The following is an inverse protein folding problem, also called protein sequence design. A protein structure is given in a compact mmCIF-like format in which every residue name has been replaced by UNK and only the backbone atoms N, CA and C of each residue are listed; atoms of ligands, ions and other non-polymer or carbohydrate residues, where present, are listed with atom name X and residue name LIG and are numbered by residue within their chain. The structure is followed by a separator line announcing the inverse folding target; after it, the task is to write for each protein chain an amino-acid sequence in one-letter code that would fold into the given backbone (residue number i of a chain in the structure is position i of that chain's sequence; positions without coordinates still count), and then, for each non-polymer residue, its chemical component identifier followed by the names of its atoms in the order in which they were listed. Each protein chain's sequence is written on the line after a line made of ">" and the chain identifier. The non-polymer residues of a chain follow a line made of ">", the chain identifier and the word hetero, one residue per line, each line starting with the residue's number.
data_IF_958911532038
#
_entry.id   IF_958911532038
#
_cell.length_a   1.000
_cell.length_b   1.000
_cell.length_c   1.000
_cell.angle_alpha   90.00
_cell.angle_beta   90.00
_cell.angle_gamma   90.00
#
_symmetry.space_group_name_H-M   'P 1'
#
loop_
_entity.id
_entity.type
_entity.pdbx_description
1 polymer ?
#
# COMPACT_ATOMS: atom_id res chain seq x y z
N UNK A 1 19.28 15.63 -3.40
CA UNK A 1 18.53 16.67 -3.98
C UNK A 1 18.43 18.00 -2.62
N UNK A 2 18.66 19.11 -3.03
CA UNK A 2 18.98 20.45 -2.58
C UNK A 2 16.93 20.67 -2.90
N UNK A 3 16.75 21.23 -1.93
CA UNK A 3 15.32 21.91 -1.56
C UNK A 3 15.45 23.18 -1.33
N UNK A 4 14.17 24.23 -1.78
CA UNK A 4 14.21 25.35 -1.65
C UNK A 4 12.80 26.05 -1.17
N UNK A 5 12.99 26.95 -0.43
CA UNK A 5 11.42 27.97 -0.05
C UNK A 5 11.53 29.06 -1.00
N UNK A 6 10.09 29.45 -1.41
CA UNK A 6 10.23 30.29 -2.22
C UNK A 6 9.38 31.39 -1.37
N UNK A 7 10.64 32.66 -0.79
CA UNK A 7 10.35 33.65 0.06
C UNK A 7 10.78 34.97 -0.91
N UNK A 8 9.67 35.84 -1.68
CA UNK A 8 9.48 36.57 -2.54
C UNK A 8 10.38 36.95 -3.80
N UNK A 9 9.86 36.12 -4.35
CA UNK A 9 10.93 35.48 -5.26
C UNK A 9 12.39 35.46 -5.63
N UNK A 10 12.44 34.70 -3.97
CA UNK A 10 14.12 34.80 -4.02
C UNK A 10 14.22 33.31 -3.27
N UNK A 11 14.77 32.36 -3.81
CA UNK A 11 15.38 30.62 -3.13
C UNK A 11 15.85 30.46 -2.01
N UNK A 12 15.68 30.54 -0.71
CA UNK A 12 15.84 30.00 -0.06
C UNK A 12 16.32 28.42 0.44
N UNK A 13 17.70 27.78 0.81
CA UNK A 13 17.51 26.48 0.73
C UNK A 13 16.99 26.01 2.19
N UNK A 14 16.44 25.26 1.95
CA UNK A 14 15.84 24.21 3.35
C UNK A 14 16.88 23.80 3.75
N UNK A 15 17.14 23.86 4.99
CA UNK A 15 18.30 23.02 6.37
C UNK A 15 17.77 22.19 6.79
N UNK A 16 18.71 21.03 6.52
CA UNK A 16 17.94 19.70 7.28
C UNK A 16 18.35 19.71 8.65
N UNK A 17 17.21 19.36 9.72
CA UNK A 17 17.59 19.25 10.90
C UNK A 17 17.38 17.96 11.34
N UNK A 18 18.64 17.02 11.56
CA UNK A 18 18.37 15.74 11.93
C UNK A 18 17.80 15.51 13.10
N UNK A 19 17.20 14.23 12.99
CA UNK A 19 16.96 13.37 14.32
C UNK A 19 17.85 13.08 15.19
N UNK A 20 17.27 13.37 16.51
CA UNK A 20 18.25 13.17 17.86
C UNK A 20 17.78 11.61 18.27
N UNK A 21 17.06 11.15 17.98
CA UNK A 21 16.57 9.72 18.59
C UNK A 21 15.19 9.15 17.65
N UNK A 22 15.59 7.76 17.50
CA UNK A 22 14.97 7.37 16.94
C UNK A 22 13.63 7.16 17.25
N UNK A 23 13.07 7.39 18.81
CA UNK A 23 11.61 7.61 19.19
C UNK A 23 11.53 9.35 18.64
N UNK A 24 11.77 10.36 18.25
CA UNK A 24 11.12 11.39 17.50
C UNK A 24 10.91 11.06 16.51
N UNK A 25 11.63 10.18 15.46
CA UNK A 25 10.81 9.52 13.82
C UNK A 25 9.23 8.46 14.10
N UNK A 26 9.53 7.66 15.32
CA UNK A 26 8.32 7.15 15.57
C UNK A 26 7.54 7.94 16.36
N UNK A 27 7.65 8.85 16.99
CA UNK A 27 6.38 9.67 17.27
C UNK A 27 5.83 10.44 16.66
N UNK A 28 6.85 11.22 15.36
CA UNK A 28 6.04 12.26 14.33
C UNK A 28 5.47 11.25 13.30
N UNK A 29 6.03 9.89 13.17
CA UNK A 29 5.03 8.98 11.88
C UNK A 29 3.89 8.53 12.38
N UNK A 30 3.53 8.04 13.51
CA UNK A 30 2.77 7.21 14.68
C UNK A 30 1.51 8.25 14.53
N UNK A 31 1.56 9.77 14.59
CA UNK A 31 0.78 10.61 14.89
C UNK A 31 0.12 11.02 13.85
N UNK A 32 1.23 11.02 12.55
CA UNK A 32 0.65 11.17 11.16
C UNK A 32 0.16 9.96 10.37
N UNK A 33 0.29 8.92 10.96
CA UNK A 33 0.49 7.56 10.20
C UNK A 33 -1.02 7.50 8.98
N UNK A 34 -1.71 8.13 9.35
CA UNK A 34 -3.14 8.13 8.64
C UNK A 34 -2.98 8.66 7.71
N UNK A 35 -2.24 9.91 7.74
CA UNK A 35 -2.39 11.26 6.56
C UNK A 35 -1.88 10.65 5.38
N UNK A 36 -0.78 10.21 5.37
CA UNK A 36 0.03 10.16 4.03
C UNK A 36 0.05 8.29 4.21
N UNK A 37 -0.19 7.28 4.83
CA UNK A 37 -0.19 5.92 4.34
C UNK A 37 -1.53 5.46 4.07
N UNK A 38 -2.52 5.64 4.63
CA UNK A 38 -3.49 5.94 4.47
C UNK A 38 -4.15 4.03 5.20
N UNK A 39 -2.60 3.86 6.47
CA UNK A 39 -3.14 2.41 7.21
C UNK A 39 -3.34 3.08 8.63
N UNK A 40 -4.26 2.18 9.29
CA UNK A 40 -4.63 2.44 10.77
C UNK A 40 -3.49 2.40 11.53
N UNK A 41 -3.50 2.74 12.45
CA UNK A 41 -2.33 2.72 13.62
C UNK A 41 -3.49 1.68 14.52
N UNK A 42 -2.43 0.47 14.93
CA UNK A 42 -2.88 -0.25 16.07
C UNK A 42 -2.26 -0.04 17.44
N UNK A 43 -0.57 0.08 17.42
CA UNK A 43 -0.47 -0.20 18.82
C UNK A 43 0.96 -0.01 18.46
N UNK A 44 1.39 1.10 19.57
CA UNK A 44 2.87 1.56 19.52
C UNK A 44 3.68 0.69 20.44
N UNK A 45 4.66 0.02 20.25
CA UNK A 45 5.82 -0.81 21.04
C UNK A 45 5.18 -1.90 21.47
N UNK A 46 4.72 -2.96 20.57
CA UNK A 46 4.23 -3.71 20.43
C UNK A 46 4.70 -5.34 21.13
N UNK A 47 4.51 -6.07 21.99
CA UNK A 47 5.33 -7.17 22.35
C UNK A 47 4.57 -8.49 21.81
N UNK A 48 5.35 -9.01 21.72
CA UNK A 48 5.19 -10.73 21.57
C UNK A 48 6.27 -11.30 21.94
N UNK A 49 5.95 -12.09 23.12
CA UNK A 49 7.07 -12.95 23.84
C UNK A 49 8.21 -11.71 24.25
N UNK A 50 9.63 -12.50 23.76
CA UNK A 50 10.77 -11.10 23.45
C UNK A 50 11.33 -10.06 22.46
N UNK A 51 9.90 -10.29 21.80
CA UNK A 51 10.47 -9.55 20.53
C UNK A 51 9.58 -8.26 20.77
N UNK A 52 9.42 -6.91 20.56
CA UNK A 52 8.74 -5.85 20.52
C UNK A 52 9.29 -5.05 18.95
N UNK A 53 8.20 -4.98 18.71
CA UNK A 53 7.85 -4.21 17.25
C UNK A 53 7.29 -2.52 17.83
N UNK A 54 8.08 -1.76 17.05
CA UNK A 54 7.65 -0.30 17.44
C UNK A 54 6.61 0.18 16.98
N UNK A 55 6.12 0.14 15.54
CA UNK A 55 4.41 0.21 15.85
C UNK A 55 3.99 -0.71 14.68
N UNK A 56 2.96 -1.38 15.42
CA UNK A 56 1.58 -2.75 14.84
C UNK A 56 0.94 -1.13 13.73
N UNK A 57 0.52 -1.38 12.40
CA UNK A 57 -0.48 -0.95 12.02
C UNK A 57 -1.22 -1.93 11.51
N UNK A 58 -2.38 -1.61 10.52
CA UNK A 58 -3.52 -2.35 9.69
C UNK A 58 -3.79 -1.38 8.24
N UNK A 59 -3.64 -2.58 7.48
CA UNK A 59 -4.33 -2.07 5.99
C UNK A 59 -5.64 -2.33 5.30
N UNK A 60 -6.49 -1.58 5.68
CA UNK A 60 -8.12 -1.86 5.17
C UNK A 60 -8.45 -2.47 4.20
N UNK A 61 -7.47 -1.77 3.12
CA UNK A 61 -7.71 -1.83 1.85
C UNK A 61 -7.36 -3.21 1.59
N UNK A 62 -6.16 -3.96 2.21
CA UNK A 62 -5.85 -5.15 1.48
C UNK A 62 -5.82 -6.16 2.94
N UNK A 63 -6.57 -5.71 3.56
CA UNK A 63 -6.95 -6.46 5.20
C UNK A 63 -5.91 -6.85 5.53
N UNK A 64 -4.76 -6.63 6.02
CA UNK A 64 -3.66 -6.83 6.19
C UNK A 64 -2.68 -6.06 7.12
N UNK A 65 -2.00 -7.07 8.10
CA UNK A 65 -1.19 -5.77 8.99
C UNK A 65 0.06 -5.51 8.24
N UNK A 66 0.79 -4.55 8.61
CA UNK A 66 1.77 -4.10 8.46
C UNK A 66 2.84 -3.78 10.13
N UNK A 67 3.87 -4.54 9.90
CA UNK A 67 5.12 -3.65 11.20
C UNK A 67 5.61 -2.72 10.30
N UNK A 68 6.19 -1.42 11.62
CA UNK A 68 6.39 -0.67 10.77
C UNK A 68 7.94 -0.49 11.90
N UNK A 69 9.19 -0.22 11.31
CA UNK A 69 10.26 -0.32 12.45
C UNK A 69 11.00 0.92 12.15
N UNK A 70 11.53 1.96 13.06
CA UNK A 70 12.05 2.78 13.00
C UNK A 70 13.84 2.91 12.97
N UNK A 71 14.58 3.33 12.22
CA UNK A 71 15.95 3.60 12.42
C UNK A 71 16.76 4.84 11.92
N UNK A 72 17.13 5.35 13.21
CA UNK A 72 18.20 6.13 13.28
C UNK A 72 19.12 6.44 12.31
N UNK A 73 20.47 4.91 12.51
CA UNK A 73 21.58 4.75 11.57
C UNK A 73 21.49 4.08 10.85
N UNK A 74 22.47 3.58 10.06
CA UNK A 74 22.56 2.98 8.53
C UNK A 74 23.07 1.49 9.16
N UNK A 75 23.98 1.05 9.75
CA UNK A 75 24.48 -0.13 9.89
C UNK A 75 23.36 -1.47 10.70
N UNK A 76 22.33 -1.26 9.87
CA UNK A 76 21.94 -2.70 9.75
C UNK A 76 21.11 -3.54 9.01
N UNK A 77 20.68 -4.69 9.31
CA UNK A 77 20.54 -5.58 8.19
C UNK A 77 19.09 -5.30 7.73
N UNK A 78 18.70 -4.84 6.65
CA UNK A 78 17.14 -4.68 7.05
C UNK A 78 16.37 -6.21 6.67
N UNK A 79 17.15 -6.65 5.38
CA UNK A 79 16.82 -8.05 5.22
C UNK A 79 16.23 -9.34 6.30
N UNK A 80 17.47 -9.31 7.44
CA UNK A 80 17.71 -10.08 8.57
C UNK A 80 16.70 -9.53 9.31
N UNK A 81 16.24 -8.49 9.92
CA UNK A 81 15.19 -8.21 10.89
C UNK A 81 14.16 -8.00 10.00
N UNK A 82 13.63 -7.75 8.62
CA UNK A 82 12.07 -7.97 8.14
C UNK A 82 12.38 -9.42 7.96
N UNK A 83 13.25 -10.12 7.64
CA UNK A 83 12.44 -11.75 7.52
C UNK A 83 12.34 -12.04 8.94
N UNK A 84 13.24 -11.56 9.76
CA UNK A 84 12.67 -11.99 11.52
C UNK A 84 10.85 -11.67 11.82
N UNK A 85 10.81 -10.34 11.43
CA UNK A 85 9.45 -10.02 12.04
C UNK A 85 8.43 -10.55 10.84
N UNK A 86 8.79 -10.23 9.64
CA UNK A 86 7.71 -11.51 9.16
C UNK A 86 7.24 -12.79 9.87
N UNK A 87 8.62 -13.48 9.83
CA UNK A 87 7.95 -14.62 10.18
C UNK A 87 7.49 -14.71 11.94
N UNK A 88 7.98 -13.66 12.61
CA UNK A 88 6.87 -13.39 14.06
C UNK A 88 5.82 -13.35 13.39
N UNK A 89 5.39 -12.28 13.18
CA UNK A 89 3.92 -12.00 12.63
C UNK A 89 3.19 -13.62 12.01
N UNK A 90 3.97 -14.42 11.05
CA UNK A 90 3.29 -14.98 10.63
C UNK A 90 3.24 -16.54 11.40
N UNK A 91 4.28 -16.63 12.84
CA UNK A 91 4.23 -17.42 13.85
C UNK A 91 3.20 -16.82 14.58
N UNK A 92 2.65 -15.99 14.45
CA UNK A 92 2.31 -15.63 16.04
C UNK A 92 0.88 -14.77 14.93
N UNK A 93 0.36 -15.14 14.21
CA UNK A 93 -1.01 -14.42 13.91
C UNK A 93 -2.08 -14.48 15.07
N UNK A 94 -2.59 -15.25 15.96
CA UNK A 94 -3.60 -15.09 16.74
C UNK A 94 -3.29 -13.74 17.66
N UNK A 95 -1.98 -12.95 17.68
CA UNK A 95 -1.21 -12.26 18.45
C UNK A 95 -2.16 -10.73 18.32
N UNK A 96 -1.75 -10.77 16.95
CA UNK A 96 -1.86 -9.59 16.10
C UNK A 96 -3.35 -9.18 15.81
N UNK A 97 -4.26 -10.36 15.82
CA UNK A 97 -5.51 -10.63 15.42
C UNK A 97 -6.19 -10.30 16.85
N UNK A 98 -5.91 -10.65 18.29
CA UNK A 98 -5.98 -10.18 19.27
C UNK A 98 -5.80 -8.68 19.64
N UNK A 99 -4.57 -7.91 19.39
CA UNK A 99 -4.27 -6.87 19.41
C UNK A 99 -5.42 -5.71 18.65
N UNK A 100 -5.62 -6.05 17.09
CA UNK A 100 -6.02 -5.65 16.43
C UNK A 100 -7.83 -5.41 17.18
N UNK A 101 -8.63 -6.68 17.33
CA UNK A 101 -9.86 -6.87 18.27
C UNK A 101 -10.07 -5.61 19.46
N UNK A 102 -9.33 -5.86 20.34
CA UNK A 102 -8.98 -4.87 21.66
C UNK A 102 -8.62 -3.43 20.87
N UNK A 103 -7.75 -3.17 20.19
CA UNK A 103 -7.41 -1.88 19.58
C UNK A 103 -8.82 -1.35 19.39
N UNK A 104 -8.91 -2.19 18.13
CA UNK A 104 -10.44 -1.45 17.33
C UNK A 104 -11.94 -1.80 17.57
N UNK A 105 -11.75 -2.28 18.86
CA UNK A 105 -13.65 -2.94 19.05
C UNK A 105 -14.21 -3.45 18.05
N UNK A 106 -12.75 -4.55 16.99
CA UNK A 106 -13.50 -5.24 15.96
C UNK A 106 -13.71 -7.09 16.37
N UNK A 107 -13.48 -7.44 15.59
CA UNK A 107 -14.10 -8.80 15.90
C UNK A 107 -13.86 -9.69 14.44
N UNK A 108 -12.87 -9.63 13.81
CA UNK A 108 -12.25 -10.29 12.77
C UNK A 108 -11.39 -11.49 13.66
N UNK A 109 -11.55 -12.61 12.26
CA UNK A 109 -10.97 -13.63 12.71
C UNK A 109 -9.84 -13.85 11.75
N UNK A 110 -8.42 -14.71 12.32
CA UNK A 110 -7.32 -14.97 11.34
C UNK A 110 -7.44 -15.22 9.98
N UNK A 111 -8.77 -16.25 9.70
CA UNK A 111 -9.20 -16.19 8.05
C UNK A 111 -9.44 -14.79 7.22
N UNK A 112 -9.60 -13.83 7.92
CA UNK A 112 -10.43 -12.61 7.57
C UNK A 112 -9.02 -11.49 7.11
N UNK A 113 -8.04 -12.01 7.65
CA UNK A 113 -6.77 -11.01 7.46
C UNK A 113 -6.11 -11.71 6.00
N UNK A 114 -5.74 -11.21 4.70
CA UNK A 114 -5.20 -11.60 3.99
C UNK A 114 -3.50 -11.66 4.33
N UNK A 115 -2.83 -12.80 4.94
CA UNK A 115 -1.54 -12.44 5.07
C UNK A 115 -0.63 -12.22 3.90
N UNK A 116 -1.16 -13.01 2.63
CA UNK A 116 -0.44 -12.38 1.50
C UNK A 116 0.14 -10.93 1.41
N UNK A 117 -0.66 -10.36 2.16
CA UNK A 117 -0.23 -8.30 1.60
C UNK A 117 0.04 -7.85 2.60
N UNK A 118 0.53 -8.96 3.66
CA UNK A 118 1.37 -8.36 5.09
C UNK A 118 2.93 -7.68 4.56
N UNK A 119 3.21 -7.18 5.82
CA UNK A 119 4.32 -6.25 5.17
C UNK A 119 4.99 -5.87 6.21
N UNK A 120 6.49 -5.37 5.73
CA UNK A 120 6.99 -4.51 7.48
C UNK A 120 7.73 -3.37 6.24
N UNK A 121 7.59 -2.02 7.11
CA UNK A 121 8.19 -0.87 6.97
C UNK A 121 9.07 -0.49 7.43
N UNK A 122 10.61 -0.04 7.17
CA UNK A 122 11.30 0.72 7.28
C UNK A 122 11.53 2.33 7.18
N UNK A 123 11.50 2.56 8.27
CA UNK A 123 11.59 4.56 7.87
C UNK A 123 13.15 4.54 8.31
N UNK A 124 13.28 5.59 7.84
CA UNK A 124 14.66 6.13 8.31
C UNK A 124 14.93 7.24 7.69
N UNK A 125 16.03 8.41 8.43
CA UNK A 125 16.62 9.35 7.51
C UNK A 125 17.19 9.04 5.99
N UNK A 126 17.61 7.97 5.92
CA UNK A 126 18.40 7.26 5.03
C UNK A 126 18.51 5.92 4.67
N UNK A 127 18.99 5.42 3.53
CA UNK A 127 19.17 4.22 3.36
C UNK A 127 20.39 3.94 2.49
N UNK A 128 21.24 2.93 2.88
CA UNK A 128 23.09 2.29 1.81
C UNK A 128 22.63 2.24 0.85
N UNK A 129 22.99 2.05 -0.43
CA UNK A 129 22.61 1.44 -1.49
C UNK A 129 22.49 0.31 -1.46
N UNK A 130 23.19 -0.84 -0.64
CA UNK A 130 23.23 -1.96 -0.48
C UNK A 130 21.83 -2.03 0.08
N UNK A 131 21.37 -1.73 1.41
CA UNK A 131 20.35 -1.88 1.71
C UNK A 131 19.04 -1.60 0.70
N UNK A 132 19.31 -0.42 0.05
CA UNK A 132 17.92 -0.42 -1.00
C UNK A 132 18.00 -1.51 -2.18
N UNK A 133 18.98 -1.98 -2.52
CA UNK A 133 19.23 -3.14 -3.36
C UNK A 133 19.07 -4.34 -3.31
N UNK A 134 19.12 -4.82 -1.57
CA UNK A 134 18.98 -6.07 -0.92
C UNK A 134 17.60 -6.28 -0.27
N UNK A 135 17.03 -5.26 -0.89
CA UNK A 135 15.14 -5.45 -0.10
C UNK A 135 14.78 -5.01 -1.91
N UNK A 136 15.59 -5.08 -3.09
CA UNK A 136 14.57 -5.05 -4.41
C UNK A 136 13.69 -6.41 -4.64
N UNK A 137 13.39 -6.94 -4.15
CA UNK A 137 12.89 -8.28 -4.40
C UNK A 137 11.30 -8.03 -4.59
N UNK A 138 10.41 -8.49 -5.43
CA UNK A 138 9.12 -8.47 -5.32
C UNK A 138 8.50 -9.49 -4.54
N UNK A 139 9.01 -10.24 -4.22
CA UNK A 139 8.15 -11.51 -2.88
C UNK A 139 9.25 -10.99 -1.72
N UNK A 140 9.61 -10.12 -1.48
CA UNK A 140 10.02 -9.81 -0.26
C UNK A 140 9.14 -8.80 0.34
N UNK A 141 8.30 -9.17 1.43
CA UNK A 141 7.20 -8.12 1.48
C UNK A 141 8.15 -6.72 2.70
N UNK A 142 8.87 -6.49 2.07
CA UNK A 142 9.46 -5.34 3.05
C UNK A 142 9.54 -4.00 2.00
N UNK A 143 9.42 -2.99 2.88
CA UNK A 143 9.13 -1.54 2.34
C UNK A 143 9.87 -0.58 3.16
N UNK A 144 11.26 0.53 1.99
CA UNK A 144 11.69 1.08 2.73
C UNK A 144 11.16 2.78 2.42
N UNK A 145 10.93 3.32 3.62
CA UNK A 145 10.70 4.93 3.39
C UNK A 145 11.64 6.12 3.62
N UNK A 146 12.13 6.61 3.42
CA UNK A 146 13.17 7.70 4.26
C UNK A 146 11.99 9.40 4.29
N UNK A 147 12.41 9.04 5.49
CA UNK A 147 11.79 10.90 6.15
C UNK A 147 12.76 11.57 6.57
N UNK A 148 12.86 13.20 6.25
CA UNK A 148 13.83 13.95 6.67
C UNK A 148 12.71 14.66 7.13
N UNK A 149 13.83 15.85 7.92
CA UNK A 149 12.98 17.40 8.49
C UNK A 149 13.75 18.07 8.41
N UNK A 150 13.65 19.01 7.78
CA UNK A 150 13.88 20.66 7.45
C UNK A 150 13.74 21.57 8.82
N UNK A 151 14.01 23.02 8.63
CA UNK A 151 13.69 23.53 9.61
C UNK A 151 11.84 24.08 9.39
N UNK A 152 11.53 25.28 9.43
CA UNK A 152 10.30 25.76 9.79
C UNK A 152 9.52 24.84 9.99
N UNK A 153 9.47 23.30 10.70
CA UNK A 153 8.30 22.18 10.32
C UNK A 153 8.17 21.69 9.45
N UNK A 154 9.05 22.10 8.39
CA UNK A 154 9.00 20.88 6.81
C UNK A 154 9.17 19.58 7.33
N UNK A 155 8.85 18.38 6.63
CA UNK A 155 8.85 17.25 6.90
C UNK A 155 8.70 16.25 5.28
N UNK A 156 9.53 16.25 5.17
CA UNK A 156 9.53 15.33 3.62
C UNK A 156 9.71 13.62 4.43
N UNK A 157 8.37 13.00 3.42
CA UNK A 157 8.37 11.35 3.67
C UNK A 157 8.45 10.36 2.33
N UNK A 158 9.17 10.30 1.99
CA UNK A 158 9.68 9.48 0.58
C UNK A 158 9.55 8.21 0.63
N UNK A 159 8.21 7.08 -0.08
CA UNK A 159 8.84 5.81 -0.44
C UNK A 159 9.24 5.50 -1.53
N UNK A 160 10.16 5.12 -0.57
CA UNK A 160 11.18 3.94 -2.04
C UNK A 160 10.43 2.86 -3.01
N UNK A 161 10.29 3.26 -4.07
CA UNK A 161 9.40 2.10 -4.84
C UNK A 161 10.84 1.32 -5.03
N UNK A 162 10.36 -0.03 -5.96
CA UNK A 162 11.37 -0.97 -5.95
C UNK A 162 11.23 -1.14 -7.16
N UNK A 163 12.50 -1.49 -8.25
CA UNK A 163 12.78 -1.50 -9.60
C UNK A 163 11.17 -2.17 -10.16
N UNK A 164 10.82 -1.93 -11.55
CA UNK A 164 9.51 -2.49 -11.86
C UNK A 164 10.00 -3.72 -12.30
N UNK A 165 11.26 -4.42 -12.72
CA UNK A 165 11.96 -5.54 -12.93
C UNK A 165 12.41 -6.05 -12.04
N UNK A 166 11.80 -6.02 -10.92
CA UNK A 166 12.53 -6.24 -9.33
C UNK A 166 12.51 -8.11 -9.09
N UNK A 167 13.74 -8.70 -9.41
CA UNK A 167 13.69 -9.80 -9.27
C UNK A 167 13.19 -11.11 -8.26
N UNK A 168 12.58 -12.04 -8.62
CA UNK A 168 11.92 -12.77 -7.20
C UNK A 168 13.18 -13.51 -6.68
N UNK A 169 12.87 -13.35 -5.30
CA UNK A 169 14.32 -13.71 -4.21
C UNK A 169 14.41 -15.57 -4.49
N UNK A 170 13.29 -16.01 -5.26
CA UNK A 170 13.65 -17.49 -5.32
C UNK A 170 14.02 -17.99 -6.47
N UNK A 171 14.48 -16.75 -7.09
CA UNK A 171 15.39 -17.06 -8.96
C UNK A 171 16.68 -16.94 -8.14
N UNK A 172 17.27 -15.87 -7.36
CA UNK A 172 18.33 -15.80 -7.45
C UNK A 172 18.99 -15.92 -6.07
N UNK A 173 18.59 -16.42 -5.19
CA UNK A 173 19.48 -17.33 -3.95
C UNK A 173 18.91 -18.62 -4.14
N UNK A 174 19.34 -19.96 -4.00
CA UNK A 174 19.24 -20.27 -3.67
C UNK A 174 18.36 -20.35 -1.86
N UNK A 175 17.43 -20.29 -1.86
CA UNK A 175 16.54 -19.78 -0.82
C UNK A 175 16.71 -21.35 0.09
N UNK A 176 18.25 -21.50 1.00
CA UNK A 176 18.13 -22.43 1.96
C UNK A 176 17.70 -21.85 3.09
N UNK A 177 17.49 -20.93 3.69
CA UNK A 177 16.68 -20.71 4.56
C UNK A 177 15.37 -21.07 4.78
N UNK A 178 14.57 -22.06 6.04
CA UNK A 178 13.76 -22.12 6.12
C UNK A 178 12.77 -20.85 6.16
N UNK A 179 12.89 -20.15 6.86
CA UNK A 179 12.67 -18.61 7.02
C UNK A 179 12.22 -17.70 5.77
N UNK A 180 13.07 -17.88 4.93
CA UNK A 180 12.70 -17.66 3.60
C UNK A 180 11.83 -17.85 3.03
N UNK A 181 11.68 -19.03 2.90
CA UNK A 181 10.62 -20.05 2.17
C UNK A 181 9.60 -19.86 2.83
N UNK A 182 9.28 -19.77 4.03
CA UNK A 182 7.66 -19.59 4.80
C UNK A 182 7.43 -18.29 4.02
N UNK A 183 8.13 -17.24 4.35
CA UNK A 183 7.91 -15.89 3.89
C UNK A 183 7.14 -15.50 2.16
N UNK A 184 8.49 -16.44 1.65
CA UNK A 184 7.92 -16.02 0.25
C UNK A 184 6.49 -17.72 -0.57
N UNK A 185 6.24 -18.03 0.23
CA UNK A 185 5.26 -18.69 0.44
C UNK A 185 4.00 -18.00 0.62
N UNK A 186 4.18 -17.54 1.93
CA UNK A 186 2.31 -17.02 2.00
C UNK A 186 2.56 -15.57 1.74
N UNK A 187 3.97 -14.81 1.89
CA UNK A 187 3.94 -13.08 1.13
C UNK A 187 3.78 -12.87 0.10
N UNK A 188 2.69 -12.61 -1.00
CA UNK A 188 2.94 -12.28 -2.40
C UNK A 188 2.87 -10.62 -2.83
N UNK A 189 3.46 -10.31 -3.66
CA UNK A 189 2.89 -9.02 -4.73
C UNK A 189 2.74 -9.23 -5.69
N UNK A 190 1.51 -8.59 -6.12
CA UNK A 190 0.72 -8.42 -7.07
C UNK A 190 1.15 -7.91 -7.93
N UNK A 191 1.00 -7.70 -9.22
CA UNK A 191 1.47 -6.51 -10.33
C UNK A 191 -0.04 -6.69 -11.24
N UNK A 192 -0.27 -5.98 -12.57
CA UNK A 192 -1.17 -6.18 -13.29
C UNK A 192 -0.82 -7.41 -14.36
N UNK A 193 0.29 -8.01 -14.33
CA UNK A 193 0.48 -9.22 -15.12
C UNK A 193 -0.27 -10.09 -14.32
N UNK A 194 -0.20 -10.30 -13.12
CA UNK A 194 -0.79 -11.36 -12.32
C UNK A 194 -2.57 -11.40 -12.41
N UNK A 195 -2.93 -10.29 -13.07
CA UNK A 195 -4.37 -10.17 -13.09
C UNK A 195 -4.80 -10.69 -14.34
N UNK A 196 -3.97 -10.59 -15.44
CA UNK A 196 -4.18 -10.21 -16.42
C UNK A 196 -3.60 -11.96 -17.74
N UNK A 197 -2.63 -12.80 -16.73
CA UNK A 197 -2.21 -13.65 -16.71
C UNK A 197 -2.80 -14.78 -17.74
N UNK A 198 -4.47 -15.14 -17.18
CA UNK A 198 -5.43 -16.19 -17.85
C UNK A 198 -6.55 -15.41 -18.91
N UNK A 199 -5.97 -14.27 -19.56
CA UNK A 199 -7.05 -13.23 -19.59
C UNK A 199 -7.13 -13.32 -21.12
N UNK A 200 -7.91 -13.41 -21.72
CA UNK A 200 -7.91 -13.01 -23.63
C UNK A 200 -7.31 -11.63 -23.97
N UNK A 201 -7.16 -11.85 -25.37
CA UNK A 201 -6.43 -9.88 -25.46
C UNK A 201 -7.64 -9.03 -25.58
N UNK A 202 -8.90 -9.37 -26.01
CA UNK A 202 -9.64 -8.58 -26.21
C UNK A 202 -10.41 -7.79 -24.57
N UNK A 203 -10.05 -8.62 -23.48
CA UNK A 203 -10.40 -8.01 -21.77
C UNK A 203 -9.05 -7.55 -21.49
N UNK A 204 -7.64 -7.69 -21.93
CA UNK A 204 -6.58 -7.44 -21.79
C UNK A 204 -6.85 -6.02 -22.17
N UNK A 205 -7.24 -5.65 -23.47
CA UNK A 205 -7.36 -4.35 -24.03
C UNK A 205 -8.02 -3.68 -23.49
N UNK A 206 -9.66 -4.21 -22.73
CA UNK A 206 -10.22 -3.35 -22.76
C UNK A 206 -9.79 -2.82 -21.00
N UNK A 207 -9.38 -3.70 -20.24
CA UNK A 207 -8.61 -3.16 -18.92
C UNK A 207 -7.87 -2.16 -19.08
N UNK A 208 -6.78 -1.64 -20.49
CA UNK A 208 -5.84 -0.59 -20.52
C UNK A 208 -6.56 0.20 -20.93
N UNK A 209 -7.32 0.02 -22.01
CA UNK A 209 -8.39 1.27 -22.56
C UNK A 209 -8.89 2.12 -21.27
N UNK A 210 -9.59 1.34 -20.33
CA UNK A 210 -9.95 1.64 -18.93
C UNK A 210 -9.26 2.34 -18.22
N UNK A 211 -7.92 1.59 -18.37
CA UNK A 211 -6.60 2.08 -17.01
C UNK A 211 -6.11 3.19 -17.40
N UNK A 212 -5.61 3.76 -18.65
CA UNK A 212 -4.98 4.79 -19.25
C UNK A 212 -6.27 6.08 -19.37
N UNK A 213 -7.18 5.48 -19.35
CA UNK A 213 -8.34 6.81 -19.43
C UNK A 213 -8.31 7.42 -17.80
N UNK A 214 -8.42 6.80 -17.09
CA UNK A 214 -8.40 7.02 -15.89
C UNK A 214 -7.73 7.45 -15.45
N UNK A 215 -6.16 7.06 -15.27
CA UNK A 215 -4.86 7.98 -15.18
C UNK A 215 -4.93 8.95 -16.34
N UNK A 216 -5.30 9.08 -17.17
CA UNK A 216 -5.36 10.74 -17.51
C UNK A 216 -6.01 11.55 -16.73
N UNK A 217 -7.17 11.25 -16.43
CA UNK A 217 -7.75 12.32 -15.35
C UNK A 217 -7.25 12.96 -14.43
N UNK A 218 -6.11 12.62 -13.73
CA UNK A 218 -5.73 13.41 -13.02
C UNK A 218 -4.14 12.96 -12.98
N UNK A 219 -3.48 13.62 -12.61
CA UNK A 219 -1.00 13.20 -12.67
C UNK A 219 -1.18 12.49 -11.59
N UNK A 220 -1.50 12.74 -10.61
CA UNK A 220 -1.36 12.09 -9.20
C UNK A 220 -2.54 10.82 -8.76
N UNK A 221 -2.63 10.38 -9.32
CA UNK A 221 -3.31 8.89 -9.79
C UNK A 221 -2.30 7.55 -9.96
N UNK A 222 -2.04 6.11 -9.03
CA UNK A 222 -1.18 5.38 -9.16
C UNK A 222 -2.23 4.44 -9.47
N UNK A 223 -1.35 3.31 -9.75
CA UNK A 223 -2.03 1.85 -9.86
C UNK A 223 -1.37 1.38 -8.68
N UNK A 224 -2.49 0.50 -8.02
CA UNK A 224 -2.06 -0.18 -6.46
C UNK A 224 -2.58 -1.29 -6.59
N UNK A 225 -2.32 -2.44 -7.49
CA UNK A 225 -2.72 -3.71 -7.80
C UNK A 225 -2.49 -4.65 -6.36
N UNK A 226 -3.60 -4.88 -6.02
CA UNK A 226 -3.52 -6.28 -4.55
C UNK A 226 -4.41 -7.49 -5.24
N UNK A 227 -4.72 -8.30 -3.99
CA UNK A 227 -4.96 -9.61 -4.80
C UNK A 227 -5.81 -10.20 -5.80
N UNK A 228 -7.01 -9.17 -5.33
CA UNK A 228 -8.23 -9.46 -5.65
C UNK A 228 -8.97 -8.75 -6.67
N UNK A 229 -8.43 -7.29 -7.23
CA UNK A 229 -8.39 -6.14 -7.94
C UNK A 229 -7.24 -5.56 -7.84
N UNK A 230 -7.14 -4.43 -8.68
CA UNK A 230 -6.42 -3.50 -9.60
C UNK A 230 -7.08 -2.32 -8.64
N UNK A 231 -6.63 -1.33 -7.98
CA UNK A 231 -6.48 -0.10 -6.97
C UNK A 231 -6.18 1.21 -8.40
N UNK A 232 -7.03 1.96 -8.41
CA UNK A 232 -6.43 3.31 -8.84
C UNK A 232 -6.19 4.39 -7.65
N UNK A 233 -4.88 4.34 -7.02
CA UNK A 233 -5.13 5.06 -6.12
C UNK A 233 -4.89 6.78 -5.91
N UNK A 234 -5.74 7.60 -5.34
CA UNK A 234 -5.32 8.96 -5.38
C UNK A 234 -4.58 9.53 -3.89
N UNK A 235 -3.52 9.83 -3.76
CA UNK A 235 -2.54 10.18 -2.68
C UNK A 235 -2.76 8.56 -1.85
N UNK A 236 -3.85 8.82 -0.30
CA UNK A 236 -3.82 7.73 0.32
C UNK A 236 -4.82 6.48 -0.05
N UNK A 237 -5.98 6.82 -0.53
CA UNK A 237 -6.61 5.59 -0.55
C UNK A 237 -7.09 5.32 -2.00
N UNK A 238 -7.83 3.92 -2.47
CA UNK A 238 -7.76 3.57 -3.95
C UNK A 238 -9.59 4.19 -4.11
N UNK A 239 -9.96 5.35 -5.68
CA UNK A 239 -10.65 5.67 -5.85
C UNK A 239 -11.86 4.82 -6.51
N UNK A 240 -10.98 3.89 -7.41
CA UNK A 240 -11.34 3.16 -8.09
C UNK A 240 -10.69 1.52 -8.04
N UNK A 241 -11.67 0.78 -7.95
CA UNK A 241 -11.11 -0.98 -7.73
C UNK A 241 -11.63 -1.55 -9.30
N UNK A 242 -10.88 -2.51 -9.94
CA UNK A 242 -10.94 -3.04 -11.44
C UNK A 242 -10.73 -4.66 -10.75
N UNK A 243 -11.84 -5.46 -10.61
CA UNK A 243 -11.58 -6.69 -11.15
C UNK A 243 -11.69 -7.34 -12.57
N UNK A 244 -10.60 -7.28 -12.73
CA UNK A 244 -10.76 -8.64 -14.31
C UNK A 244 -11.29 -9.81 -13.92
N UNK A 245 -11.93 -9.50 -14.53
CA UNK A 245 -13.22 -11.19 -14.96
C UNK A 245 -12.82 -11.77 -16.25
N UNK A 246 -12.98 -13.04 -16.67
CA UNK A 246 -12.77 -13.77 -17.65
C UNK A 246 -13.83 -13.10 -19.40
N UNK A 247 -14.99 -12.25 -18.96
CA UNK A 247 -15.45 -11.68 -19.67
C UNK A 247 -15.85 -9.97 -20.00
N UNK A 248 -15.90 -9.70 -18.51
CA UNK A 248 -16.28 -8.10 -18.34
C UNK A 248 -14.73 -7.81 -17.01
N UNK A 249 -14.96 -6.15 -16.93
CA UNK A 249 -14.33 -5.85 -16.02
C UNK A 249 -15.25 -5.41 -15.13
N UNK A 250 -15.22 -5.36 -13.75
CA UNK A 250 -15.79 -4.81 -12.56
C UNK A 250 -15.67 -3.59 -12.10
N UNK A 251 -16.28 -2.99 -12.00
CA UNK A 251 -15.36 -1.17 -11.50
C UNK A 251 -15.93 -0.78 -10.05
N UNK A 252 -16.14 -0.89 -8.69
CA UNK A 252 -16.18 -0.15 -8.27
C UNK A 252 -15.84 1.16 -8.10
N UNK A 253 -16.41 1.81 -7.26
CA UNK A 253 -15.81 3.47 -7.23
C UNK A 253 -16.41 3.51 -5.73
N UNK A 254 -14.86 4.32 -4.82
CA UNK A 254 -15.27 4.47 -3.19
C UNK A 254 -16.03 6.07 -3.43
N UNK A 255 -17.04 5.80 -3.73
CA UNK A 255 -18.10 6.77 -3.09
C UNK A 255 -19.17 6.16 -1.96
N UNK A 256 -19.98 6.74 -1.04
CA UNK A 256 -20.82 5.96 -0.69
C UNK A 256 -22.35 6.57 -1.49
N UNK A 257 -23.69 5.74 -1.40
CA UNK A 257 -24.46 5.96 -2.12
C UNK A 257 -25.51 6.91 -2.25
N UNK A 258 -25.93 7.40 -3.13
CA UNK A 258 -26.13 9.13 -3.40
C UNK A 258 -24.93 10.27 -3.31
N UNK A 259 -23.80 10.04 -3.22
CA UNK A 259 -22.71 10.94 -3.37
C UNK A 259 -22.39 11.20 -4.75
N UNK A 260 -22.35 10.17 -5.55
CA UNK A 260 -22.41 10.29 -7.67
C UNK A 260 -23.26 11.05 -7.75
N UNK A 261 -23.42 11.70 -8.64
CA UNK A 261 -24.26 11.86 -9.69
C UNK A 261 -24.41 10.93 -10.97
N UNK A 262 -24.93 9.79 -11.05
CA UNK A 262 -25.29 8.68 -11.72
C UNK A 262 -26.76 8.69 -12.33
N UNK A 263 -26.87 10.13 -13.36
CA UNK A 263 -28.15 10.23 -14.44
C UNK A 263 -28.38 9.19 -14.87
N UNK A 264 -27.54 8.17 -15.60
CA UNK A 264 -27.92 7.26 -16.30
C UNK A 264 -28.46 5.87 -15.20
N UNK A 265 -28.20 5.49 -14.19
CA UNK A 265 -28.57 4.87 -13.14
C UNK A 265 -27.25 3.74 -13.57
N UNK A 266 -26.33 3.37 -14.20
CA UNK A 266 -25.41 2.40 -15.00
C UNK A 266 -25.03 2.10 -13.50
N UNK A 267 -24.78 2.63 -12.58
CA UNK A 267 -23.97 1.89 -11.19
C UNK A 267 -25.46 0.99 -10.64
N UNK A 268 -24.80 -0.33 -10.00
CA UNK A 268 -26.04 -0.68 -8.91
C UNK A 268 -24.96 -0.53 -7.06
N UNK A 269 -26.22 -0.16 -6.13
CA UNK A 269 -25.75 -0.12 -4.81
C UNK A 269 -25.39 -1.92 -4.40
N UNK A 270 -24.21 -1.56 -3.96
CA UNK A 270 -22.99 -2.78 -3.00
C UNK A 270 -23.35 -2.59 -1.78
N UNK A 271 -24.15 -1.19 -0.94
CA UNK A 271 -23.53 -1.02 0.33
C UNK A 271 -23.64 -2.33 1.12
N UNK A 272 -24.57 -3.16 0.57
CA UNK A 272 -25.15 -4.14 1.23
C UNK A 272 -24.75 -5.50 0.72
N UNK A 273 -24.06 -5.41 0.08
CA UNK A 273 -23.42 -7.01 -0.72
C UNK A 273 -22.22 -6.68 -0.66
N UNK A 274 -21.49 -8.20 -0.45
CA UNK A 274 -20.65 -8.23 -0.26
C UNK A 274 -19.24 -8.06 -1.69
N UNK A 275 -18.79 -7.41 -1.50
CA UNK A 275 -17.53 -6.98 -2.89
C UNK A 275 -16.32 -7.00 -2.27
N UNK A 276 -15.24 -6.78 -3.20
CA UNK A 276 -14.03 -6.51 -3.33
C UNK A 276 -13.55 -4.90 -3.59
N UNK A 277 -13.37 -3.85 -2.32
CA UNK A 277 -12.31 -2.67 -2.61
C UNK A 277 -13.69 -1.90 -1.54
N UNK A 278 -13.86 -0.99 -1.30
CA UNK A 278 -14.47 0.12 -0.81
C UNK A 278 -15.37 0.97 -1.69
N UNK A 279 -16.90 1.02 -1.60
CA UNK A 279 -18.08 2.03 -1.96
C UNK A 279 -19.03 1.42 -2.32
N UNK A 280 -19.75 2.47 -2.68
CA UNK A 280 -21.01 1.32 -2.59
C UNK A 280 -22.09 1.65 -3.92
N UNK A 281 -20.79 2.11 -4.82
CA UNK A 281 -21.31 2.03 -6.89
C UNK A 281 -20.21 1.05 -7.85
N UNK A 282 -21.12 0.43 -8.01
CA UNK A 282 -20.39 -0.78 -8.75
C UNK A 282 -20.93 -1.05 -10.54
N UNK A 283 -20.42 -0.83 -11.21
CA UNK A 283 -20.49 -1.55 -12.83
C UNK A 283 -19.93 -2.32 -13.31
N UNK A 284 -20.53 -3.52 -13.95
CA UNK A 284 -19.55 -4.43 -15.12
C UNK A 284 -20.01 -4.25 -16.27
N UNK A 285 -18.30 -4.22 -17.30
CA UNK A 285 -18.29 -3.22 -18.64
C UNK A 285 -17.81 -4.79 -19.47
N UNK A 286 -18.64 -4.67 -20.52
CA UNK A 286 -17.92 -5.87 -21.77
C UNK A 286 -17.21 -5.12 -22.78
N UNK A 287 -17.29 -3.72 -22.83
CA UNK A 287 -16.60 -3.12 -23.88
C UNK A 287 -16.63 -1.50 -23.49
N UNK A 288 -16.33 -0.72 -24.63
CA UNK A 288 -16.25 1.04 -23.66
C UNK A 288 -17.15 1.55 -24.07
N UNK A 289 -18.43 0.92 -24.77
CA UNK A 289 -19.86 2.35 -25.19
C UNK A 289 -19.94 3.37 -23.76
N UNK A 290 -19.75 2.62 -22.60
CA UNK A 290 -19.94 4.04 -21.31
C UNK A 290 -18.89 4.30 -21.13
N UNK A 291 -17.46 4.05 -21.52
CA UNK A 291 -16.02 4.65 -21.40
C UNK A 291 -16.33 6.05 -20.69
N UNK A 292 -16.78 7.14 -21.18
CA UNK A 292 -17.07 8.35 -21.10
C UNK A 292 -17.87 8.86 -19.85
N UNK A 293 -18.85 8.22 -19.83
CA UNK A 293 -19.91 8.44 -19.06
C UNK A 293 -19.28 7.77 -17.38
N UNK A 294 -18.36 6.41 -17.47
CA UNK A 294 -17.75 5.84 -16.35
C UNK A 294 -16.77 7.06 -15.83
N UNK A 295 -15.55 7.69 -16.71
CA UNK A 295 -15.21 8.64 -16.66
C UNK A 295 -15.62 9.47 -16.00
N UNK A 296 -17.15 9.99 -16.50
CA UNK A 296 -17.45 11.41 -15.96
C UNK A 296 -18.03 11.08 -14.29
N UNK A 297 -18.45 9.97 -13.56
CA UNK A 297 -18.29 9.55 -12.45
C UNK A 297 -16.93 9.57 -12.12
N UNK A 298 -15.92 8.79 -12.41
CA UNK A 298 -14.67 8.50 -11.70
C UNK A 298 -14.08 10.58 -11.04
N UNK A 299 -14.34 11.08 -12.57
CA UNK A 299 -14.21 12.38 -12.03
C UNK A 299 -14.44 13.45 -11.28
N UNK A 300 -15.55 12.70 -10.36
CA UNK A 300 -16.30 13.26 -9.30
C UNK A 300 -15.77 12.92 -8.13
N UNK A 301 -14.53 11.71 -7.95
CA UNK A 301 -13.88 11.33 -6.55
C UNK A 301 -12.60 12.01 -6.94
N UNK A 302 -11.88 12.23 -8.07
CA UNK A 302 -10.69 12.45 -8.31
C UNK A 302 -10.39 14.56 -8.54
N UNK A 303 -11.15 15.05 -7.70
CA UNK A 303 -11.43 16.55 -8.14
C UNK A 303 -10.70 16.70 -6.75
#
# INVERSE_FOLDING_TARGET
>A
MQLYQTKSNELQELIEVPFRLEKEIQTLFEQNLSEFTGLDFIKSEFVIKSNRIDTLAYDEESNAFVIIEYKRERNYSVVDQGVSYLNLMLDYKADFVLEYNETQNKNIKRQDVDWSQSRILFVSPSFTDFQKQSTNFKDLGIELWEIKRYQDGIVSINPLQKAKSAPSIKQVQKVESQEIQKITKEIQQYDEEYHLADKSDDIRELYEQFRDSILNLAPDLEINPKKLYIGLKKQKRNVVYIEIQKKILRITLNAKMGYLDDAKGLCRDVSNIGHWGVGDYQTDVADTDNLEYILSLIKQLVK
#
